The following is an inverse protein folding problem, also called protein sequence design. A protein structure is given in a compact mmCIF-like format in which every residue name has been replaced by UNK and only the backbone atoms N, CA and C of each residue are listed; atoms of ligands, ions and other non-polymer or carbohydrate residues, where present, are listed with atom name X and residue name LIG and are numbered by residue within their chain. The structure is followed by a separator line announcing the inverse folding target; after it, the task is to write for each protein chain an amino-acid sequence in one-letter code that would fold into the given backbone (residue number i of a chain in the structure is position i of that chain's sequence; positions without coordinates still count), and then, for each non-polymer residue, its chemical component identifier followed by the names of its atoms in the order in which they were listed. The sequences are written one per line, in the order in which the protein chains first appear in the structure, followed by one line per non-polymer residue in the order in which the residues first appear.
data_IF_196831685435
#
_entry.id   IF_196831685435
#
_cell.length_a   1.000
_cell.length_b   1.000
_cell.length_c   1.000
_cell.angle_alpha   90.00
_cell.angle_beta   90.00
_cell.angle_gamma   90.00
#
_symmetry.space_group_name_H-M   'P 1'
#
loop_
_entity.id
_entity.type
_entity.pdbx_description
1 polymer ?
#
# COMPACT_ATOMS: atom_id res chain seq x y z
N UNK A 1 0.93 12.16 -73.26
CA UNK A 1 1.76 10.65 -73.36
C UNK A 1 1.45 10.16 -72.06
N UNK A 2 0.50 9.36 -71.79
CA UNK A 2 -0.42 8.91 -71.07
C UNK A 2 0.28 7.12 -71.06
N UNK A 3 0.47 7.09 -70.14
CA UNK A 3 1.48 4.60 -70.09
C UNK A 3 0.24 4.36 -69.30
N UNK A 4 0.00 3.83 -69.55
CA UNK A 4 -1.65 2.82 -68.99
C UNK A 4 -0.30 1.77 -68.45
N UNK A 5 -0.89 1.74 -66.98
CA UNK A 5 0.30 0.23 -66.58
C UNK A 5 -0.89 -1.06 -67.12
N UNK A 6 -0.58 -2.27 -67.77
CA UNK A 6 -0.70 -3.48 -67.89
C UNK A 6 -1.00 -4.09 -66.75
N UNK A 7 -2.41 -4.60 -67.22
CA UNK A 7 -2.86 -5.33 -65.21
C UNK A 7 -3.25 -7.29 -65.75
N UNK A 8 -1.86 -7.65 -65.89
CA UNK A 8 -2.12 -9.65 -65.91
C UNK A 8 -1.20 -9.85 -65.05
N UNK A 9 -1.53 -9.77 -64.07
CA UNK A 9 -0.75 -10.84 -63.00
C UNK A 9 -1.76 -11.54 -61.65
N UNK A 10 -2.73 -12.08 -61.99
CA UNK A 10 -4.04 -11.71 -61.03
C UNK A 10 -4.62 -13.14 -61.43
N UNK A 11 -4.09 -13.92 -61.89
CA UNK A 11 -4.83 -15.29 -62.34
C UNK A 11 -3.93 -16.70 -61.77
N UNK A 12 -3.03 -16.49 -61.53
CA UNK A 12 -2.03 -18.03 -61.11
C UNK A 12 -1.93 -18.00 -59.64
N UNK A 13 -2.30 -16.89 -58.63
CA UNK A 13 -2.68 -17.44 -56.87
C UNK A 13 -3.67 -17.82 -56.68
N UNK A 14 -4.28 -18.73 -57.11
CA UNK A 14 -5.94 -18.95 -56.79
C UNK A 14 -5.72 -20.77 -56.47
N UNK A 15 -4.79 -21.25 -56.73
CA UNK A 15 -4.79 -22.47 -56.87
C UNK A 15 -3.88 -23.46 -55.74
N UNK A 16 -3.44 -22.45 -55.11
CA UNK A 16 -2.99 -23.13 -53.24
C UNK A 16 -3.86 -22.88 -52.27
N UNK A 17 -4.79 -22.10 -52.37
CA UNK A 17 -5.56 -21.17 -51.33
C UNK A 17 -6.56 -22.30 -50.71
N UNK A 18 -6.58 -23.87 -51.36
CA UNK A 18 -7.77 -24.32 -51.10
C UNK A 18 -7.60 -25.96 -50.40
N UNK A 19 -6.06 -25.84 -50.44
CA UNK A 19 -5.42 -27.07 -49.44
C UNK A 19 -5.22 -27.19 -47.79
N UNK A 20 -5.38 -25.06 -47.60
CA UNK A 20 -5.49 -25.07 -45.79
C UNK A 20 -6.19 -24.78 -45.16
N UNK A 21 -8.11 -25.29 -45.92
CA UNK A 21 -9.09 -25.04 -45.58
C UNK A 21 -9.30 -26.14 -44.38
N UNK A 22 -8.84 -26.89 -44.10
CA UNK A 22 -9.02 -28.06 -43.67
C UNK A 22 -8.30 -28.42 -42.26
N UNK A 23 -7.25 -27.57 -41.65
CA UNK A 23 -6.89 -27.49 -40.42
C UNK A 23 -7.94 -27.03 -39.37
N UNK A 24 -8.65 -28.22 -39.06
CA UNK A 24 -9.54 -28.26 -37.95
C UNK A 24 -8.77 -28.29 -36.28
N UNK A 25 -8.67 -27.00 -36.23
CA UNK A 25 -7.90 -26.34 -34.66
C UNK A 25 -9.14 -27.33 -33.42
N UNK A 26 -8.28 -27.99 -32.78
CA UNK A 26 -8.73 -28.83 -31.57
C UNK A 26 -9.41 -27.71 -31.02
N UNK A 27 -11.30 -28.23 -30.59
CA UNK A 27 -11.29 -26.79 -29.79
C UNK A 27 -10.61 -26.39 -28.37
N UNK A 28 -10.72 -24.97 -28.00
CA UNK A 28 -9.73 -24.49 -27.17
C UNK A 28 -10.07 -24.81 -25.86
N UNK A 29 -8.92 -25.83 -25.22
CA UNK A 29 -8.63 -26.61 -24.24
C UNK A 29 -9.85 -25.07 -23.19
N UNK A 30 -10.62 -25.77 -22.52
CA UNK A 30 -11.35 -25.26 -21.29
C UNK A 30 -10.03 -24.02 -20.80
N UNK A 31 -10.69 -22.58 -20.91
CA UNK A 31 -9.52 -22.01 -20.31
C UNK A 31 -9.30 -22.16 -19.17
N UNK A 32 -8.66 -22.51 -18.40
CA UNK A 32 -8.57 -22.88 -16.96
C UNK A 32 -8.61 -22.21 -16.20
N UNK A 33 -10.22 -21.86 -15.19
CA UNK A 33 -10.42 -21.02 -14.62
C UNK A 33 -9.07 -19.95 -13.56
N UNK A 34 -8.20 -21.00 -13.11
CA UNK A 34 -7.37 -20.74 -12.02
C UNK A 34 -6.20 -20.37 -13.04
N UNK A 35 -5.70 -20.29 -14.18
CA UNK A 35 -4.46 -19.78 -14.76
C UNK A 35 -4.22 -18.20 -14.63
N UNK A 36 -5.39 -17.07 -14.19
CA UNK A 36 -5.01 -15.81 -13.77
C UNK A 36 -4.74 -16.12 -12.48
N UNK A 37 -5.26 -17.14 -11.24
CA UNK A 37 -4.66 -17.42 -9.92
C UNK A 37 -3.70 -17.51 -9.27
N UNK A 38 -2.23 -17.70 -10.16
CA UNK A 38 -1.23 -18.72 -10.02
C UNK A 38 -0.24 -17.69 -9.40
N UNK A 39 0.11 -16.37 -9.39
CA UNK A 39 0.47 -15.53 -9.38
C UNK A 39 0.01 -14.45 -7.71
N UNK A 40 -1.19 -14.53 -7.74
CA UNK A 40 -1.62 -13.42 -6.82
C UNK A 40 -1.00 -12.78 -5.71
N UNK A 41 0.04 -13.67 -4.48
CA UNK A 41 0.65 -13.42 -3.61
C UNK A 41 1.91 -13.18 -4.01
N UNK A 42 2.18 -14.05 -4.68
CA UNK A 42 3.82 -14.48 -4.95
C UNK A 42 4.36 -13.07 -5.95
N UNK A 43 3.74 -12.38 -6.51
CA UNK A 43 4.07 -11.14 -6.93
C UNK A 43 4.55 -10.24 -6.19
N UNK A 44 3.11 -9.75 -5.31
CA UNK A 44 3.22 -9.37 -4.28
C UNK A 44 4.73 -8.63 -3.63
N UNK A 45 4.70 -10.13 -3.19
CA UNK A 45 5.60 -10.47 -1.96
C UNK A 45 7.27 -10.65 -2.78
N UNK A 46 7.34 -10.34 -4.22
CA UNK A 46 8.70 -10.04 -4.65
C UNK A 46 8.47 -8.79 -4.77
N UNK A 47 7.79 -8.25 -5.38
CA UNK A 47 8.04 -6.67 -5.07
C UNK A 47 8.18 -6.06 -3.89
N UNK A 48 7.39 -6.57 -2.86
CA UNK A 48 7.83 -6.21 -1.14
C UNK A 48 9.19 -6.46 -1.04
N UNK A 49 10.17 -7.42 -1.36
CA UNK A 49 11.44 -8.27 -1.02
C UNK A 49 11.98 -7.25 -1.74
N UNK A 50 11.62 -6.42 -2.88
CA UNK A 50 12.48 -6.09 -3.77
C UNK A 50 12.64 -4.47 -3.33
N UNK A 51 11.63 -3.99 -2.91
CA UNK A 51 11.62 -2.74 -2.15
C UNK A 51 12.34 -2.69 -1.34
N UNK A 52 11.79 -3.47 -0.17
CA UNK A 52 12.84 -3.80 1.45
C UNK A 52 14.35 -3.71 0.65
N UNK A 53 14.86 -4.65 -0.30
CA UNK A 53 16.13 -4.27 -0.49
C UNK A 53 16.78 -3.03 -0.95
N UNK A 54 15.78 -2.31 -2.21
CA UNK A 54 15.97 -1.50 -2.65
C UNK A 54 16.19 -0.43 -0.99
N UNK A 55 15.35 0.16 -0.70
CA UNK A 55 15.56 0.90 0.48
C UNK A 55 16.97 0.61 1.72
N UNK A 56 16.65 -0.16 1.61
CA UNK A 56 18.04 -0.87 2.45
C UNK A 56 19.26 -0.37 1.79
N UNK A 57 19.25 -0.67 0.64
CA UNK A 57 20.04 -0.22 -0.34
C UNK A 57 20.69 0.95 -0.69
N UNK A 58 19.42 1.86 -1.00
CA UNK A 58 20.09 3.53 -0.89
C UNK A 58 20.20 3.75 0.91
N UNK A 59 20.13 3.09 2.15
CA UNK A 59 20.26 3.80 3.11
C UNK A 59 21.72 3.43 3.17
N UNK A 60 22.41 2.17 2.51
CA UNK A 60 23.73 1.67 3.12
C UNK A 60 24.74 2.91 2.04
N UNK A 61 23.94 2.70 1.24
CA UNK A 61 25.22 3.29 0.09
C UNK A 61 24.67 5.20 0.87
N UNK A 62 23.95 5.53 1.37
CA UNK A 62 24.11 6.89 2.04
C UNK A 62 25.03 7.11 2.89
N UNK A 63 25.28 6.24 3.61
CA UNK A 63 26.60 6.16 4.97
C UNK A 63 27.87 6.64 4.05
N UNK A 64 27.97 6.03 2.64
CA UNK A 64 29.36 6.30 1.96
C UNK A 64 30.51 5.43 2.55
N UNK A 65 31.51 5.45 2.29
CA UNK A 65 32.92 4.39 2.73
C UNK A 65 33.39 4.98 4.32
N UNK A 66 32.85 6.11 4.67
CA UNK A 66 33.44 6.77 6.17
C UNK A 66 32.78 5.98 7.26
N UNK A 67 31.95 4.81 6.63
CA UNK A 67 31.76 3.65 8.14
C UNK A 67 30.96 4.38 9.02
N UNK A 68 29.45 4.31 9.53
CA UNK A 68 28.67 4.81 10.62
C UNK A 68 29.82 4.93 11.96
N UNK A 69 30.61 6.08 11.80
CA UNK A 69 31.66 6.48 13.83
C UNK A 69 30.51 7.29 14.69
N UNK A 70 29.48 7.94 13.92
CA UNK A 70 28.76 8.44 14.90
C UNK A 70 27.34 8.32 14.58
N UNK A 71 26.64 7.78 15.96
CA UNK A 71 24.84 7.53 16.03
C UNK A 71 24.42 9.25 15.35
N UNK A 72 24.53 10.43 15.81
CA UNK A 72 24.52 10.94 15.11
C UNK A 72 23.72 11.23 13.56
N UNK A 73 24.95 11.07 12.93
CA UNK A 73 24.94 10.88 11.62
C UNK A 73 24.31 9.76 11.32
N UNK A 74 23.96 8.52 11.57
CA UNK A 74 23.09 6.92 11.68
C UNK A 74 21.52 7.59 11.67
N UNK A 75 21.40 8.79 12.56
CA UNK A 75 19.97 8.64 12.90
C UNK A 75 19.30 9.21 11.57
N UNK A 76 19.51 11.06 11.20
CA UNK A 76 18.74 10.88 10.05
C UNK A 76 17.97 9.89 8.83
N UNK A 77 19.62 9.20 8.37
CA UNK A 77 19.41 8.24 7.31
C UNK A 77 18.46 6.37 7.74
N UNK A 78 18.35 6.64 8.90
CA UNK A 78 17.61 5.73 10.16
C UNK A 78 16.06 6.41 9.58
N UNK A 79 15.73 7.55 10.05
CA UNK A 79 14.57 8.40 9.87
C UNK A 79 14.13 8.09 8.60
N UNK A 80 15.15 8.01 7.35
CA UNK A 80 14.65 7.75 5.61
C UNK A 80 14.19 6.67 6.04
N UNK A 81 14.85 5.97 5.82
CA UNK A 81 15.03 4.53 6.08
C UNK A 81 13.42 4.22 7.12
N UNK A 82 13.00 4.17 7.71
CA UNK A 82 11.76 4.10 8.49
C UNK A 82 10.57 4.95 7.89
N UNK A 83 10.84 6.08 7.25
CA UNK A 83 9.51 6.42 6.11
C UNK A 83 9.39 5.75 4.83
N UNK A 84 10.56 5.49 4.17
CA UNK A 84 10.32 4.91 2.93
C UNK A 84 9.79 2.63 3.02
N UNK A 85 10.04 3.07 4.74
CA UNK A 85 9.51 1.31 4.48
C UNK A 85 7.78 1.73 4.86
N UNK A 86 7.52 2.94 5.57
CA UNK A 86 5.96 3.17 5.99
C UNK A 86 5.09 3.36 4.64
N UNK A 87 6.30 3.93 3.17
CA UNK A 87 5.54 4.04 1.98
C UNK A 87 5.22 3.24 1.69
N UNK A 88 5.93 1.72 1.84
CA UNK A 88 4.95 0.53 1.23
C UNK A 88 3.89 0.27 0.98
N UNK A 89 3.24 0.50 2.85
CA UNK A 89 2.09 0.14 2.89
C UNK A 89 0.55 1.03 3.14
N UNK A 90 1.16 2.18 2.79
CA UNK A 90 0.66 3.33 2.32
C UNK A 90 0.44 3.35 1.26
N UNK A 91 1.58 3.11 0.22
CA UNK A 91 1.29 3.39 -0.91
C UNK A 91 1.47 2.75 -2.35
N UNK A 92 2.16 1.42 -2.12
CA UNK A 92 2.69 0.93 -2.88
C UNK A 92 1.89 -0.43 -2.86
N UNK A 93 1.04 -1.03 -1.46
CA UNK A 93 0.57 -2.30 -1.38
C UNK A 93 -0.91 -1.95 -2.31
N UNK A 94 -1.87 -0.94 -1.56
CA UNK A 94 -2.75 -0.28 -2.38
C UNK A 94 -2.95 -0.12 -4.34
N UNK A 95 -2.13 0.52 -4.33
CA UNK A 95 -2.18 0.98 -5.70
C UNK A 95 -1.95 -0.46 -6.37
N UNK A 96 -0.68 -2.01 -5.93
CA UNK A 96 -0.79 -3.29 -6.24
C UNK A 96 -2.02 -3.55 -6.27
N UNK A 97 -2.60 -3.48 -5.10
CA UNK A 97 -3.90 -4.11 -4.83
C UNK A 97 -5.21 -3.65 -5.74
N UNK A 98 -5.15 -2.58 -5.91
CA UNK A 98 -6.22 -1.66 -6.44
C UNK A 98 -5.66 -2.24 -8.59
N UNK A 99 -4.98 -2.45 -8.73
CA UNK A 99 -4.63 -2.99 -9.93
C UNK A 99 -5.01 -4.33 -10.35
N UNK A 100 -5.23 -4.89 -9.94
CA UNK A 100 -5.64 -6.16 -9.20
C UNK A 100 -6.90 -6.94 -9.82
N UNK A 101 -7.46 -7.91 -10.48
CA UNK A 101 -8.97 -8.28 -9.94
C UNK A 101 -9.31 -8.84 -8.97
N UNK A 102 -10.52 -8.27 -8.20
CA UNK A 102 -10.86 -8.57 -6.69
C UNK A 102 -10.83 -9.75 -6.24
N UNK A 103 -10.30 -9.97 -5.55
CA UNK A 103 -10.60 -11.35 -4.71
C UNK A 103 -11.62 -11.73 -4.04
N UNK A 104 -11.70 -13.17 -4.81
CA UNK A 104 -13.06 -13.77 -4.24
C UNK A 104 -13.05 -13.77 -2.97
N UNK A 105 -12.36 -14.11 -1.83
CA UNK A 105 -12.00 -13.63 -0.32
C UNK A 105 -11.21 -12.81 -0.21
N UNK A 106 -11.77 -11.43 0.06
CA UNK A 106 -11.69 -9.95 0.33
C UNK A 106 -10.86 -10.10 1.80
N UNK A 107 -11.41 -10.38 3.01
CA UNK A 107 -10.94 -10.70 4.13
C UNK A 107 -9.67 -11.41 4.21
N UNK A 108 -9.84 -12.77 4.15
CA UNK A 108 -8.46 -13.81 4.03
C UNK A 108 -7.41 -12.87 3.12
N UNK A 109 -7.57 -12.27 2.09
CA UNK A 109 -6.71 -11.88 0.99
C UNK A 109 -5.62 -10.85 1.75
N UNK A 110 -6.69 -9.90 2.10
CA UNK A 110 -6.09 -8.73 3.12
C UNK A 110 -5.36 -8.88 4.32
N UNK A 111 -5.89 -9.62 4.77
CA UNK A 111 -5.06 -10.72 6.37
C UNK A 111 -3.84 -11.25 5.76
N UNK A 112 -3.90 -12.14 4.68
CA UNK A 112 -2.60 -12.77 4.28
C UNK A 112 -1.68 -11.68 3.84
N UNK A 113 -2.02 -10.73 3.06
CA UNK A 113 -1.18 -9.41 2.53
C UNK A 113 -0.58 -8.57 3.75
N UNK A 114 -1.28 -8.21 4.71
CA UNK A 114 -0.73 -7.59 5.79
C UNK A 114 -0.01 -8.22 7.10
N UNK A 115 0.12 -9.46 6.77
CA UNK A 115 1.28 -10.71 7.43
C UNK A 115 2.32 -10.67 6.52
N UNK A 116 2.05 -10.87 5.16
CA UNK A 116 3.27 -10.81 4.07
C UNK A 116 3.96 -9.19 4.33
N UNK A 117 3.33 -8.28 4.48
CA UNK A 117 3.73 -6.91 4.76
C UNK A 117 4.89 -6.86 6.07
N UNK A 118 3.63 -6.66 7.10
CA UNK A 118 4.42 -6.57 8.56
C UNK A 118 5.81 -7.41 8.56
N UNK A 119 5.49 -8.75 8.84
CA UNK A 119 6.52 -9.49 8.83
C UNK A 119 7.88 -9.37 8.79
N UNK A 120 7.96 -9.40 7.23
CA UNK A 120 9.70 -8.30 6.64
C UNK A 120 9.77 -6.90 7.46
N UNK A 121 8.77 -6.06 7.43
CA UNK A 121 9.02 -5.04 7.84
C UNK A 121 9.51 -5.16 9.68
N UNK A 122 9.03 -5.40 10.30
CA UNK A 122 9.45 -5.75 11.69
C UNK A 122 10.79 -6.32 11.84
N UNK A 123 11.53 -6.84 10.85
CA UNK A 123 12.88 -7.48 10.63
C UNK A 123 13.65 -6.49 10.26
N UNK A 124 13.48 -5.00 9.62
CA UNK A 124 14.13 -4.37 9.23
C UNK A 124 13.55 -3.24 10.12
N UNK A 125 12.84 -2.91 11.43
CA UNK A 125 12.55 -2.33 12.31
C UNK A 125 13.51 -2.33 13.35
N UNK A 126 13.66 -3.45 14.04
CA UNK A 126 14.34 -3.85 15.50
C UNK A 126 15.92 -3.71 15.21
N UNK A 127 16.43 -4.03 14.16
CA UNK A 127 17.71 -3.60 14.63
C UNK A 127 18.33 -2.43 14.26
N UNK A 128 17.22 -1.25 14.21
CA UNK A 128 17.48 0.39 14.05
C UNK A 128 17.49 0.65 15.91
N UNK A 129 17.46 -0.44 16.83
CA UNK A 129 17.81 -0.21 18.04
C UNK A 129 18.95 0.39 18.78
N UNK A 130 20.02 -0.57 17.60
CA UNK A 130 21.25 -0.48 17.76
C UNK A 130 21.85 0.55 16.91
N UNK A 131 21.44 0.81 15.71
CA UNK A 131 21.84 1.34 14.50
C UNK A 131 21.90 2.47 14.96
N UNK A 132 20.38 3.21 15.41
CA UNK A 132 19.83 4.87 15.94
C UNK A 132 20.24 5.07 17.40
N UNK A 133 20.69 4.20 18.44
CA UNK A 133 20.79 3.88 19.56
C UNK A 133 19.70 4.56 20.10
N UNK A 134 18.26 4.36 19.82
CA UNK A 134 17.00 4.80 20.21
C UNK A 134 16.27 3.72 21.00
N UNK A 135 15.62 4.44 22.30
CA UNK A 135 15.04 3.79 23.15
C UNK A 135 14.09 2.27 22.71
N UNK A 136 13.88 1.35 23.26
CA UNK A 136 13.35 0.28 22.83
C UNK A 136 11.20 1.01 22.82
N UNK A 137 11.08 2.13 23.59
CA UNK A 137 9.57 2.78 23.33
C UNK A 137 9.66 3.19 22.08
N UNK A 138 10.28 3.78 21.31
CA UNK A 138 10.33 5.05 20.29
C UNK A 138 10.25 3.72 18.79
N UNK A 139 11.55 2.74 19.19
CA UNK A 139 10.82 1.74 17.80
C UNK A 139 9.69 0.80 18.12
N UNK A 140 9.42 0.70 19.28
CA UNK A 140 8.24 -0.23 19.12
C UNK A 140 6.73 0.68 19.31
N UNK A 141 6.89 2.02 19.40
CA UNK A 141 5.70 3.12 18.84
C UNK A 141 5.75 3.36 17.17
N UNK A 142 7.10 3.17 16.64
CA UNK A 142 6.98 2.97 14.95
C UNK A 142 6.50 1.61 14.31
N UNK A 143 6.91 0.78 15.38
CA UNK A 143 6.64 -0.72 14.43
C UNK A 143 5.09 -0.70 14.75
N UNK A 144 4.13 -0.44 16.10
CA UNK A 144 2.79 -0.34 15.81
C UNK A 144 2.05 0.48 14.81
N UNK A 145 3.05 2.01 14.60
CA UNK A 145 2.95 2.87 13.68
C UNK A 145 2.40 2.27 12.78
N UNK A 146 3.20 1.55 11.85
CA UNK A 146 3.36 0.92 10.63
C UNK A 146 1.94 -0.43 10.35
N UNK A 147 2.07 -1.02 11.58
CA UNK A 147 0.97 -2.40 11.46
C UNK A 147 -0.22 -1.34 11.81
N UNK A 148 -1.00 -0.77 12.29
CA UNK A 148 -1.96 0.23 12.65
C UNK A 148 -2.33 0.79 11.12
N UNK A 149 -1.09 1.80 10.66
CA UNK A 149 -1.66 2.05 9.05
C UNK A 149 -1.63 1.20 8.27
N UNK A 150 -0.99 -0.20 7.97
CA UNK A 150 -1.29 -1.17 7.10
C UNK A 150 -2.77 -1.91 6.90
N UNK A 151 -2.87 -2.09 9.04
CA UNK A 151 -4.59 -2.25 8.71
C UNK A 151 -5.44 -1.28 8.44
N UNK A 152 -5.07 0.27 8.62
CA UNK A 152 -6.10 0.72 8.17
C UNK A 152 -6.04 0.87 6.52
N UNK A 153 -4.38 0.50 5.71
CA UNK A 153 -5.13 0.72 4.20
C UNK A 153 -5.86 -1.13 3.79
N UNK A 154 -5.39 -1.74 4.90
CA UNK A 154 -6.19 -2.82 4.04
C UNK A 154 -7.74 -2.60 4.55
N UNK A 155 -8.15 -2.06 5.56
CA UNK A 155 -9.89 -1.76 5.99
C UNK A 155 -10.36 -0.75 4.92
N UNK A 156 -9.66 -0.09 4.53
CA UNK A 156 -9.99 0.83 3.18
C UNK A 156 -10.18 0.22 1.79
N UNK A 157 -9.46 -0.94 1.27
CA UNK A 157 -8.78 -2.15 0.94
C UNK A 157 -10.17 -3.27 0.81
N UNK A 158 -10.77 -3.27 1.90
CA UNK A 158 -11.86 -4.03 2.31
C UNK A 158 -13.15 -3.51 1.40
N UNK A 159 -13.50 -2.11 1.98
CA UNK A 159 -14.21 -1.22 1.25
C UNK A 159 -13.99 -0.77 -0.05
N UNK A 160 -13.46 -1.17 -0.52
CA UNK A 160 -13.18 -0.45 -1.66
C UNK A 160 -13.58 -1.90 -3.18
N UNK A 161 -12.97 -3.15 -1.72
CA UNK A 161 -13.43 -3.98 -3.04
C UNK A 161 -14.91 -4.59 -2.19
N UNK A 162 -15.63 -4.30 -1.59
CA UNK A 162 -16.87 -4.66 -1.11
C UNK A 162 -17.59 -3.82 -1.40
N UNK A 163 -17.78 -2.76 -2.10
CA UNK A 163 -18.07 -1.51 -3.09
C UNK A 163 -18.13 -2.15 -4.48
N UNK A 164 -16.88 -2.79 -4.72
CA UNK A 164 -16.88 -3.46 -6.53
C UNK A 164 -18.34 -4.72 -6.54
N UNK A 165 -18.39 -5.40 -5.14
CA UNK A 165 -19.28 -6.23 -4.84
C UNK A 165 -20.08 -6.44 -5.53
N UNK A 166 -21.18 -5.29 -5.31
CA UNK A 166 -22.60 -5.30 -5.36
C UNK A 166 -22.65 -4.58 -6.93
N UNK A 167 -21.54 -4.50 -7.57
CA UNK A 167 -21.86 -4.02 -9.14
C UNK A 167 -21.74 -5.33 -10.34
N UNK A 168 -22.56 -5.45 -11.44
CA UNK A 168 -22.99 -6.47 -11.75
C UNK A 168 -21.52 -7.62 -12.74
N UNK A 169 -21.15 -8.83 -12.73
CA UNK A 169 -20.23 -9.11 -13.24
C UNK A 169 -19.98 -8.98 -14.39
N UNK A 170 -20.97 -8.40 -15.20
CA UNK A 170 -20.67 -8.34 -16.61
C UNK A 170 -20.37 -6.83 -16.78
N UNK A 171 -19.99 -5.28 -15.85
CA UNK A 171 -19.87 -4.15 -15.46
C UNK A 171 -18.42 -4.57 -15.22
N UNK A 172 -17.25 -4.21 -16.35
CA UNK A 172 -15.85 -4.40 -15.71
C UNK A 172 -15.81 -3.24 -15.02
N UNK A 173 -15.20 -2.95 -13.76
CA UNK A 173 -15.03 -2.47 -12.80
C UNK A 173 -14.82 -0.96 -13.38
N UNK A 174 -15.39 0.10 -12.68
CA UNK A 174 -14.99 1.25 -13.75
C UNK A 174 -13.66 1.73 -13.25
N UNK A 175 -12.81 2.34 -14.25
CA UNK A 175 -11.54 2.57 -13.73
C UNK A 175 -11.74 3.57 -12.96
N UNK A 176 -12.43 4.41 -12.91
CA UNK A 176 -12.80 5.92 -11.95
C UNK A 176 -13.12 5.37 -10.29
N UNK A 177 -13.54 4.50 -10.48
CA UNK A 177 -13.92 3.62 -8.81
C UNK A 177 -12.47 3.22 -8.03
N UNK A 178 -11.77 3.03 -8.67
CA UNK A 178 -10.34 2.39 -8.43
C UNK A 178 -9.14 3.84 -7.95
N UNK A 179 -9.65 4.87 -8.86
CA UNK A 179 -8.57 5.82 -8.42
C UNK A 179 -9.43 6.63 -7.56
N UNK A 180 -10.18 6.73 -7.11
CA UNK A 180 -11.35 7.38 -6.26
C UNK A 180 -10.64 6.68 -4.78
N UNK A 181 -11.00 5.60 -5.19
CA UNK A 181 -10.43 4.87 -3.84
C UNK A 181 -8.77 5.06 -3.58
N UNK A 182 -7.94 5.04 -4.39
CA UNK A 182 -6.72 5.18 -4.33
C UNK A 182 -6.20 6.85 -4.06
N UNK A 183 -6.79 7.81 -4.36
CA UNK A 183 -6.88 9.20 -3.77
C UNK A 183 -7.69 9.43 -2.32
N UNK A 184 -8.78 8.55 -2.11
CA UNK A 184 -8.85 8.56 -0.22
C UNK A 184 -7.43 7.85 0.54
N UNK A 185 -6.84 7.03 -0.40
CA UNK A 185 -5.89 6.13 0.51
C UNK A 185 -4.95 7.47 0.47
N UNK A 186 -4.49 8.02 -0.56
CA UNK A 186 -3.21 9.30 -0.50
C UNK A 186 -4.22 10.36 0.11
N UNK A 187 -5.16 10.91 0.27
CA UNK A 187 -5.55 11.92 1.01
C UNK A 187 -5.40 11.78 2.62
N UNK A 188 -5.99 10.19 2.83
CA UNK A 188 -5.71 9.73 4.27
C UNK A 188 -4.29 10.30 4.73
N UNK A 189 -3.08 9.62 3.89
CA UNK A 189 -1.74 9.25 4.13
C UNK A 189 -1.29 11.20 4.23
N UNK A 190 -1.44 11.76 3.32
CA UNK A 190 -1.53 13.02 3.07
C UNK A 190 -2.15 14.29 4.57
N UNK A 191 -3.01 14.03 5.01
CA UNK A 191 -3.89 14.65 5.86
C UNK A 191 -3.04 15.49 6.77
N UNK A 192 -2.26 14.51 7.61
CA UNK A 192 -1.50 15.56 8.52
C UNK A 192 -0.52 16.54 8.39
N UNK A 193 0.38 16.23 6.99
CA UNK A 193 1.09 17.33 6.49
C UNK A 193 0.62 18.17 5.49
N UNK A 194 -0.09 18.19 5.26
CA UNK A 194 -1.60 19.12 4.51
C UNK A 194 -1.68 19.78 5.86
N UNK A 195 -2.25 19.65 6.84
CA UNK A 195 -3.15 20.28 8.02
C UNK A 195 -1.39 21.48 8.67
N UNK A 196 -0.73 20.65 8.64
CA UNK A 196 0.85 21.71 8.83
C UNK A 196 0.76 22.63 8.32
N UNK A 197 0.98 22.37 6.80
CA UNK A 197 0.72 23.74 5.85
C UNK A 197 -0.56 25.21 5.88
N UNK A 198 -1.30 24.35 6.69
CA UNK A 198 -2.66 25.64 6.97
C UNK A 198 -2.01 25.97 8.55
N UNK A 199 -1.22 25.79 9.10
CA UNK A 199 -1.45 26.47 10.65
C UNK A 199 -0.55 28.00 10.08
N UNK A 200 -0.88 28.88 10.12
CA UNK A 200 -0.02 30.06 9.55
C UNK A 200 1.30 30.22 10.47
N UNK A 201 2.30 30.31 10.35
CA UNK A 201 3.82 30.23 10.72
C UNK A 201 3.77 31.47 11.26
N UNK A 202 3.49 32.00 12.07
CA UNK A 202 4.95 33.32 13.24
C UNK A 202 5.58 32.35 14.14
N UNK A 203 5.74 31.59 13.84
CA UNK A 203 6.97 30.86 14.76
C UNK A 203 8.06 32.01 14.65
N UNK A 204 7.81 32.43 16.12
CA UNK A 204 8.46 33.32 16.88
C UNK A 204 9.67 31.97 17.25
N UNK A 205 11.18 32.45 17.40
CA UNK A 205 12.13 31.56 17.67
C UNK A 205 12.26 31.31 19.22
N UNK A 206 11.80 31.83 20.01
CA UNK A 206 10.79 31.53 21.03
C UNK A 206 10.06 30.30 21.31
N UNK A 207 8.95 30.80 20.68
CA UNK A 207 7.56 29.06 20.29
C UNK A 207 7.93 28.31 19.94
N UNK A 208 9.13 28.03 19.00
CA UNK A 208 9.70 27.08 17.88
C UNK A 208 10.49 26.08 19.26
N UNK A 209 11.22 26.92 20.55
CA UNK A 209 11.75 25.91 21.43
C UNK A 209 10.95 25.26 22.15
N UNK A 210 9.84 25.92 22.39
CA UNK A 210 8.85 25.58 23.16
C UNK A 210 7.67 24.36 22.64
N UNK A 211 7.20 25.19 21.03
CA UNK A 211 6.68 23.74 20.18
C UNK A 211 7.62 22.43 19.67
N UNK A 212 9.34 22.57 19.92
CA UNK A 212 9.83 21.59 19.96
C UNK A 212 10.04 20.43 21.10
N UNK A 213 8.99 21.13 22.55
CA UNK A 213 9.10 20.59 23.65
C UNK A 213 7.30 19.53 23.89
N UNK A 214 6.34 20.56 22.76
CA UNK A 214 5.06 20.23 22.89
C UNK A 214 4.96 19.10 21.96
N UNK A 215 3.79 18.03 22.46
CA UNK A 215 3.60 16.79 21.48
C UNK A 215 2.88 16.91 20.44
N UNK A 216 3.25 16.60 19.16
CA UNK A 216 2.19 17.16 18.32
C UNK A 216 1.59 15.81 17.50
N UNK A 217 0.18 15.41 18.59
CA UNK A 217 -0.32 13.94 18.41
C UNK A 217 -1.01 13.70 17.13
N UNK A 218 -1.14 15.01 16.50
CA UNK A 218 -1.85 15.30 15.26
C UNK A 218 -0.74 14.32 13.83
N UNK A 219 0.50 14.99 14.60
CA UNK A 219 1.61 14.29 13.11
C UNK A 219 1.57 12.77 13.31
N UNK A 220 1.84 12.55 14.48
CA UNK A 220 1.89 10.50 14.98
C UNK A 220 0.80 10.17 14.26
N UNK A 221 -0.37 10.62 13.95
CA UNK A 221 -1.51 10.08 12.83
C UNK A 221 -1.00 9.85 11.62
N UNK A 222 0.22 10.37 10.75
CA UNK A 222 -0.08 10.06 9.51
C UNK A 222 1.21 9.18 9.20
N UNK A 223 1.43 8.49 8.26
CA UNK A 223 2.56 7.34 8.20
C UNK A 223 3.94 7.85 7.82
N UNK A 224 3.54 9.22 7.39
CA UNK A 224 4.99 10.33 6.68
C UNK A 224 5.58 10.86 8.17
N UNK A 225 4.22 11.78 8.17
CA UNK A 225 4.80 12.68 9.64
C UNK A 225 5.28 11.91 10.77
N UNK A 226 4.52 10.55 10.85
CA UNK A 226 5.18 10.37 12.70
C UNK A 226 5.82 9.54 12.69
N UNK A 227 6.49 8.86 11.46
CA UNK A 227 7.98 8.43 11.98
C UNK A 227 9.02 9.51 12.37
N UNK A 228 9.02 10.81 11.31
CA UNK A 228 9.39 12.07 12.43
C UNK A 228 9.19 12.74 13.53
N UNK A 229 8.03 12.51 14.71
CA UNK A 229 7.39 12.83 15.19
C UNK A 229 7.87 11.99 16.42
N UNK A 230 7.85 10.48 15.74
CA UNK A 230 8.34 9.71 16.93
C UNK A 230 9.19 9.66 17.35
N UNK A 231 10.90 9.58 16.27
CA UNK A 231 11.49 9.55 16.30
C UNK A 231 12.42 10.80 16.71
N UNK A 232 11.81 12.21 16.81
CA UNK A 232 12.15 13.42 17.07
C UNK A 232 13.11 13.48 18.00
N UNK A 233 14.42 13.99 17.98
CA UNK A 233 14.68 14.60 18.93
C UNK A 233 14.35 15.22 20.35
N UNK A 234 14.62 14.35 21.43
CA UNK A 234 13.69 15.18 22.28
C UNK A 234 14.95 15.26 23.70
N UNK A 235 16.23 16.11 23.55
CA UNK A 235 17.22 16.68 24.47
C UNK A 235 17.01 16.52 25.88
N UNK A 236 16.05 17.02 26.45
CA UNK A 236 15.28 17.59 27.50
C UNK A 236 15.03 16.80 28.57
N UNK A 237 14.30 15.08 27.90
CA UNK A 237 14.28 13.75 28.19
C UNK A 237 15.74 12.85 28.93
N UNK A 238 16.85 13.92 28.47
CA UNK A 238 18.30 13.13 28.52
C UNK A 238 18.28 12.00 27.34
N UNK A 239 17.67 11.94 26.77
CA UNK A 239 17.42 10.81 25.90
C UNK A 239 17.36 11.09 23.81
N UNK A 240 18.00 10.25 23.27
CA UNK A 240 18.19 10.91 21.63
C UNK A 240 16.78 11.02 20.93
N UNK A 241 15.32 10.17 21.67
CA UNK A 241 14.10 10.58 21.40
C UNK A 241 13.10 9.68 22.42
N UNK A 242 12.10 10.30 22.78
CA UNK A 242 11.47 9.72 23.67
C UNK A 242 9.84 9.94 23.54
N UNK A 243 8.97 8.53 23.63
CA UNK A 243 7.68 8.31 23.48
C UNK A 243 6.69 8.84 24.72
N UNK A 244 6.04 9.69 24.44
CA UNK A 244 5.34 10.31 25.14
C UNK A 244 3.95 9.85 25.52
N UNK A 245 2.82 9.93 26.67
CA UNK A 245 1.92 9.28 26.55
C UNK A 245 0.86 9.87 25.26
N UNK A 246 0.96 11.29 25.03
CA UNK A 246 0.19 11.44 24.22
C UNK A 246 0.67 10.93 23.18
N UNK A 247 1.52 10.74 22.21
CA UNK A 247 1.55 9.55 21.54
C UNK A 247 1.28 8.16 21.05
N UNK A 248 1.15 7.74 22.59
CA UNK A 248 0.58 6.39 22.80
C UNK A 248 -1.16 6.49 22.55
N UNK A 249 -1.81 7.71 23.80
CA UNK A 249 -3.34 8.28 22.90
C UNK A 249 -3.32 8.18 21.75
N UNK A 250 -2.24 8.94 20.69
CA UNK A 250 -2.54 8.69 19.29
C UNK A 250 -2.69 7.77 18.10
N UNK A 251 -2.10 6.91 18.92
CA UNK A 251 -1.75 5.19 18.23
C UNK A 251 -2.98 4.74 18.62
N UNK A 252 -3.52 4.63 20.39
CA UNK A 252 -4.65 3.68 20.15
C UNK A 252 -5.79 4.86 19.59
N UNK A 253 -5.94 5.47 19.16
CA UNK A 253 -7.15 6.18 18.77
C UNK A 253 -6.98 5.63 16.74
N UNK A 254 -5.77 5.71 16.51
CA UNK A 254 -5.56 5.31 14.67
C UNK A 254 -5.66 3.90 14.80
N UNK A 255 -5.15 2.79 16.38
CA UNK A 255 -5.70 1.23 16.26
C UNK A 255 -7.08 1.63 16.31
N UNK A 256 -8.09 1.97 17.20
CA UNK A 256 -9.13 1.89 17.15
C UNK A 256 -9.99 1.79 16.18
N UNK A 257 -9.58 3.64 15.56
CA UNK A 257 -9.98 3.64 13.67
C UNK A 257 -9.72 2.48 12.80
N UNK A 258 -8.55 1.94 12.97
CA UNK A 258 -8.25 1.56 11.99
C UNK A 258 -8.86 -0.08 12.09
N UNK A 259 -9.38 -0.99 13.63
CA UNK A 259 -9.90 -1.55 13.74
C UNK A 259 -11.09 -1.36 13.48
N UNK A 260 -12.18 -0.31 13.70
CA UNK A 260 -13.16 -0.22 13.59
C UNK A 260 -13.77 0.07 11.86
N UNK A 261 -12.86 0.61 11.37
CA UNK A 261 -13.21 0.14 9.97
C UNK A 261 -13.35 -1.21 9.27
N UNK A 262 -12.08 -1.49 9.94
CA UNK A 262 -11.76 -3.07 9.30
C UNK A 262 -13.11 -3.89 10.01
N UNK A 263 -13.97 -3.94 10.91
CA UNK A 263 -14.98 -4.63 11.35
C UNK A 263 -16.43 -4.28 10.69
N UNK A 264 -16.45 -2.68 10.37
CA UNK A 264 -17.40 -2.47 9.64
C UNK A 264 -17.30 -2.87 8.16
N UNK A 265 -16.36 -2.90 7.51
CA UNK A 265 -15.41 -3.31 5.93
C UNK A 265 -16.50 -5.05 6.30
N UNK A 266 -15.76 -5.46 7.13
CA UNK A 266 -16.00 -6.86 7.73
C UNK A 266 -17.92 -7.34 7.64
N UNK A 267 -18.26 -6.33 8.54
CA UNK A 267 -19.84 -6.99 8.67
C UNK A 267 -20.58 -6.37 7.32
N UNK A 268 -20.31 -5.21 6.56
CA UNK A 268 -20.77 -4.61 5.37
C UNK A 268 -20.69 -5.91 3.96
N UNK A 269 -19.49 -6.86 3.98
CA UNK A 269 -19.18 -7.98 3.21
C UNK A 269 -20.47 -8.86 3.49
N UNK A 270 -20.50 -8.93 4.98
CA UNK A 270 -21.61 -10.52 4.79
C UNK A 270 -22.68 -10.02 4.70
N UNK A 271 -23.43 -9.01 4.91
CA UNK A 271 -24.50 -8.67 4.43
C UNK A 271 -25.04 -8.83 3.30
N UNK A 272 -23.88 -8.06 2.00
CA UNK A 272 -23.98 -7.97 0.93
C UNK A 272 -24.32 -9.59 0.78
N UNK A 273 -23.29 -9.94 1.11
CA UNK A 273 -23.12 -11.86 0.51
C UNK A 273 -24.66 -12.47 1.21
N UNK A 274 -24.93 -12.41 2.00
CA UNK A 274 -26.83 -13.10 2.09
C UNK A 274 -27.59 -12.61 1.65
N UNK A 275 -27.74 -11.30 0.97
CA UNK A 275 -28.58 -10.71 0.25
C UNK A 275 -28.46 -10.93 -1.27
N UNK A 276 -27.29 -11.19 -1.53
CA UNK A 276 -26.95 -12.20 -3.43
C UNK A 276 -27.61 -13.37 -2.66
N UNK A 277 -27.30 -14.51 -2.06
CA UNK A 277 -28.07 -16.02 -1.58
C UNK A 277 -29.11 -16.06 -2.11
N UNK A 278 -29.98 -14.68 -1.43
CA UNK A 278 -31.83 -15.01 -1.24
C UNK A 278 -32.18 -14.68 -2.63
N UNK A 279 -31.86 -13.74 -3.51
CA UNK A 279 -31.73 -13.36 -4.87
C UNK A 279 -32.01 -14.17 -5.79
N UNK A 280 -31.10 -15.08 -5.79
CA UNK A 280 -30.55 -16.57 -6.58
C UNK A 280 -31.38 -17.43 -6.43
N UNK A 281 -32.12 -17.63 -5.24
CA UNK A 281 -33.34 -18.68 -5.07
C UNK A 281 -34.65 -18.11 -5.43
N UNK A 282 -35.12 -16.94 -5.80
CA UNK A 282 -35.76 -16.48 -6.20
C UNK A 282 -36.42 -16.41 -7.67
N UNK A 283 -35.43 -16.56 -8.43
CA UNK A 283 -35.64 -16.74 -9.90
C UNK A 283 -36.02 -18.56 -10.39
N UNK A 284 -37.07 -19.00 -10.20
CA UNK A 284 -37.67 -20.23 -10.58
C UNK A 284 -36.64 -20.49 -12.12
N UNK A 285 -36.19 -21.72 -12.08
CA UNK A 285 -35.80 -22.56 -13.26
C UNK A 285 -36.55 -23.06 -13.85
#
# INVERSE_FOLDING_TARGET
MQIEPSNSSSAESRADESADSEFIWPPPPPSDPWAHRRGEPRIFMLLWIGWLMLITAVTFLSIGPRGIVDPDEARPITRILLLLLLCGPAFLWPSFRLSQIRPRHIIPSILLDWVVLCVPAQIVIWPQVLLAYWPVPVIASVSLLLMLWSLLVGAVLVFAFATEATRSPIDTPPRASRAIWMLVIILLSLFAPLMLMMVPGSVDPAEAISEAASVRPLLALSPLTGVFELTADRFWAGSSASVLPAHWSALRWLGGGATGLFLTGFLYRMATARGAEVNSKSIPT
#
